data_IF_709518354201
#
_entry.id   IF_709518354201
#
_cell.length_a   1.000
_cell.length_b   1.000
_cell.length_c   1.000
_cell.angle_alpha   90.00
_cell.angle_beta   90.00
_cell.angle_gamma   90.00
#
_symmetry.space_group_name_H-M   'P 1'
#
loop_
_entity.id
_entity.type
_entity.pdbx_description
1 polymer ?
#
# COMPACT_ATOMS: atom_id res chain seq x y z
N UNK A 1 13.78 24.72 3.44
CA UNK A 1 12.29 24.52 3.89
C UNK A 1 10.95 24.08 3.27
N UNK A 2 10.46 23.21 2.42
CA UNK A 2 9.71 23.21 1.95
C UNK A 2 7.85 23.36 2.29
N UNK A 3 7.29 24.51 1.71
CA UNK A 3 5.91 24.17 2.35
C UNK A 3 5.48 22.81 2.19
N UNK A 4 4.40 22.12 3.01
CA UNK A 4 3.57 20.99 2.98
C UNK A 4 2.71 21.05 3.35
N UNK A 5 1.66 20.15 2.67
CA UNK A 5 0.22 19.68 3.91
C UNK A 5 0.27 18.22 3.97
N UNK A 6 0.29 17.66 4.86
CA UNK A 6 0.46 15.92 5.01
C UNK A 6 -0.80 15.52 5.75
N UNK A 7 -1.50 14.64 5.12
CA UNK A 7 -2.92 13.90 5.96
C UNK A 7 -2.85 12.37 5.90
N UNK A 8 -3.09 11.71 6.63
CA UNK A 8 -3.20 10.46 6.88
C UNK A 8 -4.90 10.04 6.98
N UNK A 9 -5.27 9.73 5.93
CA UNK A 9 -6.59 8.63 5.41
C UNK A 9 -6.35 7.28 5.91
N UNK A 10 -7.04 7.03 7.04
CA UNK A 10 -7.38 5.68 7.64
C UNK A 10 -8.87 5.58 6.69
N UNK A 11 -9.60 4.12 6.81
CA UNK A 11 -10.89 3.95 6.69
C UNK A 11 -11.57 3.04 8.09
N UNK A 12 -12.46 3.37 8.84
CA UNK A 12 -12.80 2.46 9.62
C UNK A 12 -13.63 1.16 9.50
N UNK A 13 -13.85 0.89 8.05
CA UNK A 13 -13.65 -0.13 7.64
C UNK A 13 -12.69 -1.47 7.73
N UNK A 14 -11.84 -0.79 8.18
CA UNK A 14 -9.96 -1.38 8.14
C UNK A 14 -9.28 -1.23 6.49
N UNK A 15 -7.90 -1.78 6.94
CA UNK A 15 -7.26 -1.63 5.75
C UNK A 15 -6.50 -0.73 6.69
N UNK A 16 -4.95 -1.00 5.26
CA UNK A 16 -4.18 0.38 5.70
C UNK A 16 -4.67 2.05 4.75
N UNK A 17 -3.77 2.86 5.53
CA UNK A 17 -4.17 4.11 5.23
C UNK A 17 -3.45 4.57 4.13
N UNK A 18 -3.55 6.01 4.00
CA UNK A 18 -3.18 6.66 2.92
C UNK A 18 -2.67 7.80 3.06
N UNK A 19 -0.85 8.29 2.89
CA UNK A 19 -0.31 9.17 3.77
C UNK A 19 0.15 10.31 2.04
N UNK A 20 -1.48 11.19 2.09
CA UNK A 20 -1.43 12.16 1.33
C UNK A 20 -0.39 13.59 1.26
N UNK A 21 0.53 13.68 0.62
CA UNK A 21 1.30 14.70 0.30
C UNK A 21 0.89 16.17 -0.37
N UNK A 22 1.03 17.25 -0.14
CA UNK A 22 0.65 18.22 -1.33
C UNK A 22 1.50 19.30 -0.60
N UNK A 23 2.86 19.32 -1.54
CA UNK A 23 3.60 20.41 -1.73
C UNK A 23 3.35 22.04 -2.36
N UNK A 24 3.58 22.92 -1.24
CA UNK A 24 2.69 24.20 -1.89
C UNK A 24 3.71 24.74 -1.98
N UNK A 25 5.09 24.77 -2.17
CA UNK A 25 6.09 26.19 -2.60
C UNK A 25 6.12 25.62 -3.76
N UNK A 26 5.82 24.28 -4.31
CA UNK A 26 6.15 23.95 -6.18
C UNK A 26 5.17 23.39 -6.55
N UNK A 27 5.15 23.79 -8.02
CA UNK A 27 3.95 22.95 -9.04
C UNK A 27 4.40 21.64 -9.03
N UNK A 28 4.04 20.45 -8.54
CA UNK A 28 4.16 18.71 -8.89
C UNK A 28 4.00 18.30 -10.31
N UNK A 29 5.50 18.05 -11.00
CA UNK A 29 5.24 17.33 -11.84
C UNK A 29 4.57 16.26 -12.46
N UNK A 30 3.45 16.62 -13.44
CA UNK A 30 2.83 15.49 -14.03
C UNK A 30 3.78 14.08 -13.71
N UNK A 31 2.71 12.94 -13.86
CA UNK A 31 3.80 11.77 -14.48
C UNK A 31 4.27 11.67 -16.09
N UNK A 32 5.03 11.47 -16.40
CA UNK A 32 5.41 10.78 -17.93
C UNK A 32 4.47 9.96 -18.38
N UNK A 33 3.44 10.03 -19.09
CA UNK A 33 2.79 8.77 -19.48
C UNK A 33 1.81 8.40 -18.64
N UNK A 34 1.16 7.05 -18.90
CA UNK A 34 0.41 6.48 -18.21
C UNK A 34 1.47 5.25 -17.35
N UNK A 35 0.94 5.08 -16.18
CA UNK A 35 1.24 3.48 -16.06
C UNK A 35 1.25 2.00 -16.86
N UNK A 36 2.21 1.84 -17.36
CA UNK A 36 2.16 -0.02 -18.23
C UNK A 36 2.31 -0.61 -16.80
N UNK A 37 1.28 -1.56 -16.82
CA UNK A 37 1.59 -2.91 -15.75
C UNK A 37 3.22 -3.36 -15.71
N UNK A 38 3.77 -4.17 -14.64
CA UNK A 38 5.17 -4.08 -14.82
C UNK A 38 6.11 -3.01 -15.00
N UNK A 39 5.86 -1.81 -14.87
CA UNK A 39 6.61 -0.77 -14.45
C UNK A 39 6.83 -0.77 -13.22
N UNK A 40 8.51 -0.50 -13.31
CA UNK A 40 9.35 -0.35 -11.83
C UNK A 40 8.50 0.49 -10.81
N UNK A 41 7.94 0.10 -9.40
CA UNK A 41 7.58 0.71 -8.38
C UNK A 41 6.09 0.00 -7.79
N UNK A 42 4.96 0.70 -7.52
CA UNK A 42 3.65 0.65 -7.25
C UNK A 42 2.88 1.12 -8.41
N UNK A 43 2.35 0.27 -8.89
CA UNK A 43 1.37 0.07 -10.20
C UNK A 43 0.26 0.65 -10.10
N UNK A 44 -0.20 -0.38 -8.81
CA UNK A 44 -1.65 -0.17 -8.26
C UNK A 44 -1.76 -0.61 -6.49
N UNK A 45 -2.51 0.63 -5.70
CA UNK A 45 -3.10 0.14 -4.58
C UNK A 45 -4.33 -0.94 -4.58
N UNK A 46 -4.17 -1.79 -4.22
CA UNK A 46 -5.20 -2.76 -3.96
C UNK A 46 -6.17 -2.24 -2.66
N UNK A 47 -7.14 -2.00 -2.78
CA UNK A 47 -8.28 -1.72 -1.78
C UNK A 47 -9.70 -2.25 -1.43
N UNK A 48 -9.82 -2.64 -0.23
CA UNK A 48 -10.59 -3.67 -0.19
C UNK A 48 -12.23 -3.17 -0.18
N UNK A 49 -13.09 -4.35 -1.00
CA UNK A 49 -14.67 -4.02 -0.71
C UNK A 49 -15.42 -5.20 -0.11
N UNK A 50 -16.62 -4.83 0.78
CA UNK A 50 -16.93 -5.95 1.28
C UNK A 50 -17.97 -6.52 -0.05
N UNK A 51 -18.36 -5.92 -0.85
CA UNK A 51 -19.18 -6.25 -2.03
C UNK A 51 -18.82 -5.61 -3.32
N UNK A 52 -17.52 -6.30 -3.93
CA UNK A 52 -17.27 -5.99 -5.54
C UNK A 52 -17.87 -5.28 -6.52
N UNK A 53 -19.22 -6.19 -6.53
CA UNK A 53 -20.10 -6.06 -7.85
C UNK A 53 -20.98 -4.67 -7.62
N UNK A 54 -21.45 -4.26 -5.88
CA UNK A 54 -21.84 -3.37 -5.80
C UNK A 54 -21.00 -1.88 -5.95
N UNK A 55 -19.53 -2.42 -5.70
CA UNK A 55 -18.97 -0.84 -5.71
C UNK A 55 -18.70 -0.22 -6.95
N UNK A 56 -18.76 -1.63 -8.18
CA UNK A 56 -18.40 -1.76 -9.20
C UNK A 56 -19.71 -0.89 -9.80
N UNK A 57 -20.80 -0.69 -9.52
CA UNK A 57 -22.20 -0.65 -9.87
C UNK A 57 -21.90 1.06 -9.43
N UNK A 58 -22.06 1.75 -8.20
CA UNK A 58 -21.52 2.48 -7.02
C UNK A 58 -20.68 3.43 -7.89
N UNK A 59 -19.30 2.73 -8.09
CA UNK A 59 -18.81 3.85 -9.10
C UNK A 59 -19.02 4.61 -10.40
N UNK A 60 -19.91 3.42 -11.25
CA UNK A 60 -20.00 3.76 -12.30
C UNK A 60 -21.25 4.75 -12.32
N UNK A 61 -22.14 4.71 -11.46
CA UNK A 61 -23.22 5.43 -11.27
C UNK A 61 -22.36 6.96 -11.10
N UNK A 62 -21.74 7.02 -10.02
CA UNK A 62 -20.93 8.39 -9.76
C UNK A 62 -20.28 8.86 -11.00
N UNK A 63 -19.91 8.34 -11.89
CA UNK A 63 -19.17 8.60 -12.98
C UNK A 63 -17.85 8.75 -12.68
N UNK A 64 -17.36 8.07 -11.59
CA UNK A 64 -15.92 7.49 -11.14
C UNK A 64 -14.89 6.71 -12.49
N UNK A 65 -13.67 7.37 -12.49
CA UNK A 65 -12.86 7.02 -13.95
C UNK A 65 -12.17 5.59 -13.73
N UNK A 66 -13.80 4.38 -13.61
CA UNK A 66 -13.38 2.61 -13.95
C UNK A 66 -12.86 2.74 -15.36
N UNK A 67 -11.76 1.95 -15.04
CA UNK A 67 -11.03 1.42 -16.34
C UNK A 67 -11.08 -0.10 -16.85
N UNK A 68 -11.37 -0.56 -15.95
CA UNK A 68 -11.73 -2.37 -16.36
C UNK A 68 -13.67 -2.27 -16.33
N UNK A 69 -13.92 -3.83 -16.65
CA UNK A 69 -14.88 -4.21 -16.55
C UNK A 69 -14.87 -4.67 -15.33
N UNK A 70 -15.87 -5.52 -14.31
CA UNK A 70 -15.52 -6.17 -13.29
C UNK A 70 -15.52 -7.70 -13.89
N UNK A 71 -14.96 -7.73 -13.47
CA UNK A 71 -13.86 -9.60 -13.96
C UNK A 71 -13.29 -10.62 -12.62
N UNK A 72 -12.96 -11.19 -13.02
CA UNK A 72 -11.99 -12.77 -12.17
C UNK A 72 -10.92 -12.31 -11.90
N UNK A 73 -10.02 -12.25 -11.13
CA UNK A 73 -8.52 -12.49 -10.94
C UNK A 73 -8.41 -14.13 -11.13
N UNK A 74 -6.95 -14.33 -10.98
CA UNK A 74 -6.72 -15.84 -11.72
C UNK A 74 -7.05 -17.14 -10.65
N UNK A 75 -7.56 -16.09 -9.37
CA UNK A 75 -8.43 -17.25 -8.24
C UNK A 75 -10.05 -17.19 -8.00
N UNK A 76 -10.39 -16.67 -9.15
CA UNK A 76 -11.62 -16.27 -9.12
C UNK A 76 -12.25 -15.42 -8.47
N UNK A 77 -11.54 -14.55 -8.12
CA UNK A 77 -12.18 -13.45 -7.06
C UNK A 77 -12.21 -12.23 -8.07
N UNK A 78 -13.11 -11.52 -7.70
CA UNK A 78 -14.14 -10.33 -8.50
C UNK A 78 -13.14 -9.36 -8.08
N UNK A 79 -12.66 -8.19 -9.24
CA UNK A 79 -12.18 -7.25 -8.69
C UNK A 79 -12.32 -6.40 -10.74
N UNK A 80 -12.00 -5.10 -10.31
CA UNK A 80 -12.10 -3.65 -11.25
C UNK A 80 -10.73 -3.15 -10.78
N UNK A 81 -10.77 -2.27 -11.95
CA UNK A 81 -9.78 -1.72 -11.41
C UNK A 81 -10.60 0.29 -12.18
N UNK A 82 -10.10 1.41 -11.03
CA UNK A 82 -10.18 2.74 -11.42
C UNK A 82 -9.30 3.90 -11.25
N UNK A 83 -9.13 4.65 -11.82
CA UNK A 83 -7.87 5.67 -11.76
C UNK A 83 -8.86 7.38 -10.81
N UNK A 84 -7.78 7.29 -10.02
CA UNK A 84 -8.09 8.34 -9.72
C UNK A 84 -7.88 10.02 -10.80
N UNK A 85 -7.93 11.33 -10.16
CA UNK A 85 -7.82 12.29 -11.06
C UNK A 85 -6.05 13.02 -11.47
N UNK A 86 -5.19 12.06 -10.72
CA UNK A 86 -3.87 12.44 -10.90
C UNK A 86 -3.36 10.91 -12.03
N UNK A 87 -4.52 10.04 -12.38
CA UNK A 87 -3.76 8.98 -12.59
C UNK A 87 -3.25 7.96 -12.18
N UNK A 88 -3.58 7.66 -10.53
CA UNK A 88 -3.23 6.58 -10.29
C UNK A 88 -3.81 5.37 -10.18
N UNK A 89 -3.87 4.52 -9.60
CA UNK A 89 -4.68 3.19 -10.24
C UNK A 89 -5.03 2.47 -9.18
N UNK A 90 -6.27 2.06 -9.00
CA UNK A 90 -6.62 1.38 -7.36
C UNK A 90 -7.39 0.34 -8.15
N UNK A 91 -6.92 -1.12 -7.39
CA UNK A 91 -7.27 -2.17 -7.77
C UNK A 91 -8.48 -2.11 -6.63
N UNK A 92 -9.67 -2.50 -7.24
CA UNK A 92 -10.80 -2.51 -5.95
C UNK A 92 -11.33 -4.28 -6.04
N UNK A 93 -10.76 -4.88 -4.64
CA UNK A 93 -10.84 -6.05 -4.56
C UNK A 93 -11.68 -6.53 -3.30
N UNK A 94 -11.80 -8.46 -3.25
CA UNK A 94 -12.93 -8.90 -2.52
C UNK A 94 -12.18 -8.61 -1.07
N UNK A 95 -12.67 -8.07 0.12
CA UNK A 95 -12.15 -8.00 1.51
C UNK A 95 -12.00 -9.42 2.12
N UNK A 96 -11.08 -9.77 3.06
CA UNK A 96 -11.07 -10.99 3.37
C UNK A 96 -11.78 -10.75 5.00
N UNK A 97 -11.40 -9.39 5.45
CA UNK A 97 -11.98 -9.05 7.14
C UNK A 97 -12.24 -7.50 7.28
N UNK A 98 -13.12 -7.28 8.22
CA UNK A 98 -13.52 -5.64 8.22
C UNK A 98 -13.36 -5.53 9.56
N UNK A 99 -12.98 -3.99 10.04
CA UNK A 99 -12.69 -3.69 11.08
C UNK A 99 -14.52 -3.67 11.95
N UNK A 100 -14.76 -2.37 11.12
CA UNK A 100 -16.51 -2.55 11.15
C UNK A 100 -17.35 -2.86 9.80
N UNK A 101 -17.85 -3.83 10.45
CA UNK A 101 -19.33 -4.25 9.25
C UNK A 101 -19.49 -3.50 9.01
N UNK A 102 -20.30 -2.50 9.39
CA UNK A 102 -21.39 -1.48 9.36
C UNK A 102 -20.68 0.18 8.97
N UNK A 103 -21.01 0.60 7.80
CA UNK A 103 -19.89 1.82 7.76
C UNK A 103 -21.03 2.07 6.22
N UNK A 104 -21.14 3.44 5.79
CA UNK A 104 -21.42 4.10 4.70
C UNK A 104 -20.89 3.77 3.48
N UNK A 105 -19.51 3.85 3.45
CA UNK A 105 -18.83 3.19 2.08
C UNK A 105 -18.93 1.54 2.10
N UNK A 106 -18.67 1.35 0.93
CA UNK A 106 -18.87 -0.31 0.73
C UNK A 106 -17.48 -0.99 0.71
N UNK A 107 -16.16 0.00 0.57
CA UNK A 107 -14.78 0.09 0.03
C UNK A 107 -14.13 0.62 1.51
N UNK A 108 -13.34 0.04 1.74
CA UNK A 108 -12.30 -0.26 3.03
C UNK A 108 -10.75 0.32 2.76
N UNK A 109 -10.03 0.81 3.30
CA UNK A 109 -8.72 0.83 3.19
C UNK A 109 -7.76 0.18 2.43
N UNK A 110 -6.43 0.20 2.22
CA UNK A 110 -5.49 -0.39 1.58
C UNK A 110 -5.26 -1.68 1.66
N UNK A 111 -5.35 -2.77 1.63
CA UNK A 111 -5.34 -4.37 1.72
C UNK A 111 -4.13 -5.14 1.01
N UNK A 112 -3.38 -3.66 0.15
CA UNK A 112 -1.93 -4.33 -0.71
C UNK A 112 -1.60 -3.64 -1.80
N UNK A 113 -0.75 -3.94 -2.72
CA UNK A 113 0.19 -3.60 -3.88
C UNK A 113 0.33 -4.52 -5.22
N UNK A 114 0.01 -3.70 -6.41
CA UNK A 114 0.68 -4.50 -7.32
C UNK A 114 2.04 -3.56 -7.96
N UNK A 115 3.06 -4.45 -7.20
CA UNK A 115 4.18 -4.71 -7.84
C UNK A 115 5.21 -4.70 -9.25
N UNK A 116 5.81 -3.54 -9.94
CA UNK A 116 6.62 -3.91 -10.97
C UNK A 116 8.00 -4.60 -10.65
N UNK A 117 8.26 -5.44 -11.14
CA UNK A 117 9.20 -6.45 -10.98
C UNK A 117 9.96 -6.47 -12.30
N UNK A 118 11.47 -6.65 -12.19
CA UNK A 118 12.05 -7.34 -13.11
C UNK A 118 12.39 -9.04 -13.21
N UNK A 119 12.44 -8.92 -12.21
CA UNK A 119 12.28 -10.42 -11.51
C UNK A 119 12.21 -11.13 -9.88
N UNK A 120 10.98 -11.92 -9.77
CA UNK A 120 10.11 -11.99 -9.42
C UNK A 120 11.13 -12.85 -8.13
N UNK A 121 11.51 -14.06 -8.73
CA UNK A 121 12.49 -14.69 -7.67
C UNK A 121 13.36 -13.74 -6.98
N UNK A 122 13.89 -12.92 -7.53
CA UNK A 122 14.57 -11.68 -6.75
C UNK A 122 13.63 -11.27 -5.58
N UNK A 123 12.78 -10.56 -5.96
CA UNK A 123 11.95 -9.07 -5.61
C UNK A 123 11.05 -10.54 -4.32
N UNK A 124 10.95 -11.85 -4.28
CA UNK A 124 10.81 -12.25 -2.91
C UNK A 124 11.79 -12.49 -2.37
N UNK A 125 13.12 -12.09 -2.01
CA UNK A 125 13.66 -12.65 -1.28
C UNK A 125 13.62 -11.48 0.09
N UNK A 126 12.76 -10.30 -0.28
CA UNK A 126 12.53 -9.18 0.15
C UNK A 126 10.57 -9.29 0.86
N UNK A 127 9.98 -9.25 0.01
CA UNK A 127 8.53 -9.27 0.23
C UNK A 127 8.55 -10.95 1.12
N UNK A 128 8.90 -12.41 0.51
CA UNK A 128 8.95 -13.22 1.40
C UNK A 128 9.45 -12.97 2.36
N UNK A 129 10.88 -13.27 2.40
CA UNK A 129 11.99 -13.77 3.72
C UNK A 129 12.52 -12.37 4.43
N UNK A 130 11.77 -11.18 4.51
CA UNK A 130 11.76 -9.86 5.59
C UNK A 130 10.67 -9.52 5.84
N UNK A 131 9.69 -9.17 4.56
CA UNK A 131 8.04 -8.70 4.91
C UNK A 131 7.57 -9.76 5.61
N UNK A 132 7.77 -11.02 5.25
CA UNK A 132 7.30 -12.27 5.52
C UNK A 132 5.45 -12.51 5.06
N UNK A 133 5.50 -12.31 3.94
CA UNK A 133 4.56 -12.73 2.93
C UNK A 133 4.64 -14.27 2.33
N UNK A 134 4.70 -15.05 3.09
CA UNK A 134 4.94 -16.20 3.27
C UNK A 134 4.50 -17.78 2.35
N UNK A 135 3.33 -16.87 1.98
CA UNK A 135 2.50 -17.81 1.38
C UNK A 135 2.23 -17.30 -0.32
N UNK A 136 2.96 -18.51 -1.35
CA UNK A 136 2.29 -18.20 -2.21
C UNK A 136 0.97 -18.63 -2.64
N UNK A 137 0.30 -17.38 -3.56
CA UNK A 137 -1.42 -17.81 -3.58
C UNK A 137 -1.51 -18.62 -4.80
N UNK A 138 -0.92 -17.44 -5.78
CA UNK A 138 -0.31 -18.39 -7.28
C UNK A 138 0.95 -17.84 -7.92
N UNK A 139 1.30 -18.51 -8.66
CA UNK A 139 2.41 -17.93 -9.72
C UNK A 139 2.38 -18.46 -10.94
N UNK A 140 1.81 -17.68 -11.76
CA UNK A 140 1.64 -18.34 -13.41
C UNK A 140 1.88 -16.99 -14.21
N UNK A 141 2.43 -18.28 -15.19
CA UNK A 141 2.61 -16.86 -16.68
C UNK A 141 1.84 -16.93 -17.75
N UNK A 142 1.52 -15.82 -18.53
CA UNK A 142 0.27 -15.85 -19.86
C UNK A 142 -0.20 -14.37 -19.85
N UNK A 143 -0.85 -14.35 -20.72
CA UNK A 143 -1.63 -12.93 -21.07
C UNK A 143 -2.67 -12.97 -19.90
N UNK A 144 -3.40 -11.86 -19.60
CA UNK A 144 -3.95 -11.46 -18.67
C UNK A 144 -5.30 -11.02 -19.08
N UNK A 145 -6.37 -11.74 -19.26
CA UNK A 145 -7.68 -10.96 -19.19
C UNK A 145 -8.10 -9.79 -18.67
N UNK A 146 -8.18 -10.71 -17.29
CA UNK A 146 -8.24 -9.60 -16.15
C UNK A 146 -7.73 -8.09 -16.22
N UNK A 147 -6.67 -7.70 -16.41
CA UNK A 147 -6.07 -6.91 -17.54
C UNK A 147 -6.70 -5.71 -18.09
N UNK A 148 -7.54 -6.51 -18.83
CA UNK A 148 -8.25 -5.87 -20.21
C UNK A 148 -8.60 -4.08 -19.82
N UNK A 149 -8.07 -3.29 -20.54
CA UNK A 149 -8.34 -1.79 -20.32
C UNK A 149 -7.32 -1.00 -20.00
N UNK A 150 -6.55 -2.37 -19.30
CA UNK A 150 -5.15 -1.28 -18.55
C UNK A 150 -4.24 -1.19 -19.59
N UNK A 151 -3.39 -0.40 -19.52
CA UNK A 151 -1.85 0.13 -20.23
C UNK A 151 -1.02 -1.06 -20.15
N UNK A 152 -0.72 -2.22 -21.31
CA UNK A 152 -0.30 -3.00 -21.45
C UNK A 152 -1.09 -4.65 -20.83
N UNK A 153 -2.04 -4.38 -21.27
CA UNK A 153 -2.83 -5.36 -21.40
C UNK A 153 -2.86 -6.82 -22.14
N UNK A 154 -2.10 -6.38 -22.71
CA UNK A 154 -1.57 -7.32 -24.19
C UNK A 154 -0.27 -7.92 -23.88
N UNK A 155 0.36 -7.67 -22.74
CA UNK A 155 1.40 -7.89 -22.37
C UNK A 155 1.50 -8.99 -22.04
N UNK A 156 2.64 -10.29 -22.41
CA UNK A 156 2.82 -11.72 -21.29
C UNK A 156 3.33 -11.30 -20.33
N UNK A 157 2.73 -11.72 -19.34
CA UNK A 157 3.07 -11.47 -17.77
C UNK A 157 4.01 -13.23 -17.02
N UNK A 158 4.36 -12.77 -16.40
CA UNK A 158 4.53 -13.48 -14.93
C UNK A 158 4.36 -13.11 -13.54
N UNK A 159 2.98 -13.27 -12.70
CA UNK A 159 2.28 -12.68 -11.98
C UNK A 159 2.19 -13.94 -10.62
N UNK A 160 2.90 -13.43 -9.47
CA UNK A 160 2.64 -13.77 -8.18
C UNK A 160 2.19 -13.10 -7.23
N UNK A 161 1.43 -13.91 -6.75
CA UNK A 161 0.83 -13.14 -5.81
C UNK A 161 0.71 -13.85 -4.29
N UNK A 162 1.04 -12.90 -3.17
CA UNK A 162 1.52 -13.55 -2.00
C UNK A 162 1.04 -13.14 -1.27
N UNK A 163 0.73 -13.85 0.15
CA UNK A 163 0.09 -13.64 1.27
C UNK A 163 0.73 -13.68 2.74
N UNK A 164 0.51 -13.19 3.50
CA UNK A 164 1.14 -13.86 5.19
C UNK A 164 0.27 -15.16 5.54
N UNK A 165 1.08 -16.08 5.44
CA UNK A 165 0.31 -17.36 6.29
C UNK A 165 -0.01 -17.03 7.95
N UNK A 166 0.42 -16.76 8.65
CA UNK A 166 -0.59 -15.80 10.20
C UNK A 166 -1.05 -14.82 10.22
N UNK A 167 -2.09 -14.58 10.62
CA UNK A 167 -2.59 -12.96 11.26
C UNK A 167 -1.26 -12.23 11.88
N UNK A 168 -1.31 -11.40 11.42
CA UNK A 168 -0.64 -9.91 11.59
C UNK A 168 -0.37 -9.56 13.04
N UNK A 169 0.39 -9.28 13.92
CA UNK A 169 0.47 -9.13 15.18
C UNK A 169 0.59 -7.43 15.15
N UNK A 170 0.61 -6.93 16.35
CA UNK A 170 0.96 -5.22 16.69
C UNK A 170 -0.37 -4.35 16.95
N UNK A 171 0.05 -3.17 17.80
CA UNK A 171 -0.90 -2.25 17.48
C UNK A 171 -2.25 -2.23 16.64
N UNK A 172 -1.64 -1.77 15.44
CA UNK A 172 -2.47 -1.41 14.44
C UNK A 172 -3.43 -3.06 13.78
N UNK A 173 -2.83 -4.08 14.23
CA UNK A 173 -3.37 -5.21 13.36
C UNK A 173 -4.62 -5.37 13.45
N UNK A 174 -5.61 -5.28 14.37
CA UNK A 174 -7.10 -5.59 13.94
C UNK A 174 -7.70 -4.48 13.31
N UNK A 175 -6.94 -3.33 13.29
CA UNK A 175 -7.81 -2.34 12.09
C UNK A 175 -7.21 -2.48 10.69
N UNK A 176 -5.70 -3.08 10.30
CA UNK A 176 -5.21 -2.97 9.11
C UNK A 176 -6.12 -4.29 8.70
N UNK A 177 -5.87 -5.31 9.30
CA UNK A 177 -6.25 -6.71 9.09
C UNK A 177 -5.24 -7.26 8.56
N UNK A 178 -5.31 -8.14 7.37
CA UNK A 178 -4.62 -9.13 6.52
C UNK A 178 -4.08 -8.09 5.42
N UNK A 179 -2.89 -8.41 4.43
CA UNK A 179 -2.83 -7.56 3.55
C UNK A 179 -1.93 -8.54 2.62
N UNK A 180 -1.81 -8.46 1.25
CA UNK A 180 -1.39 -9.02 -0.18
C UNK A 180 -0.18 -8.41 -0.91
N UNK A 181 0.65 -8.85 -1.58
CA UNK A 181 1.72 -8.13 -2.50
C UNK A 181 1.40 -9.16 -3.60
N UNK A 182 1.07 -8.09 -4.82
CA UNK A 182 1.03 -9.05 -6.28
C UNK A 182 2.08 -8.64 -7.10
N UNK A 183 3.48 -9.51 -7.26
CA UNK A 183 4.62 -8.74 -8.13
C UNK A 183 3.79 -9.22 -9.42
N UNK A 184 4.60 -8.27 -10.39
CA UNK A 184 4.20 -8.53 -11.99
C UNK A 184 5.83 -8.36 -12.94
N UNK A 185 5.78 -8.69 -13.41
CA UNK A 185 6.77 -9.15 -14.41
C UNK A 185 6.40 -9.39 -15.56
N UNK A 186 6.81 -8.47 -16.49
CA UNK A 186 6.84 -8.55 -17.97
C UNK A 186 7.70 -9.34 -18.98
N UNK A 187 7.08 -10.46 -19.21
CA UNK A 187 8.19 -11.29 -20.40
C UNK A 187 7.99 -11.09 -21.68
N UNK A 188 9.43 -10.84 -22.04
CA UNK A 188 9.41 -9.95 -23.45
C UNK A 188 9.59 -11.70 -24.23
N UNK A 189 8.62 -12.31 -24.67
CA UNK A 189 9.15 -13.27 -25.57
C UNK A 189 10.02 -13.21 -26.52
N UNK A 190 9.72 -12.12 -27.09
CA UNK A 190 10.40 -12.03 -28.48
C UNK A 190 11.51 -10.61 -28.97
N UNK A 191 11.73 -10.14 -27.67
CA UNK A 191 12.72 -8.88 -27.70
C UNK A 191 11.99 -7.77 -28.18
N UNK A 192 10.58 -7.46 -28.07
CA UNK A 192 10.08 -5.84 -28.75
C UNK A 192 9.85 -5.27 -27.68
N UNK A 193 9.57 -5.84 -25.91
CA UNK A 193 9.21 -4.82 -25.61
C UNK A 193 10.32 -3.84 -25.06
N UNK A 194 9.88 -2.37 -24.96
CA UNK A 194 10.90 -1.61 -24.23
C UNK A 194 11.30 -2.04 -22.52
N UNK A 195 12.18 -2.01 -22.25
CA UNK A 195 12.20 -1.85 -20.81
C UNK A 195 11.14 -1.59 -20.06
N UNK A 196 11.03 -1.79 -18.47
CA UNK A 196 9.95 -1.73 -17.87
C UNK A 196 10.38 -0.05 -17.37
N UNK A 197 9.90 1.02 -16.83
CA UNK A 197 10.28 2.40 -16.81
C UNK A 197 10.08 2.30 -14.91
N UNK A 198 10.93 3.25 -14.63
CA UNK A 198 10.72 3.21 -13.26
C UNK A 198 10.01 4.31 -12.89
N UNK A 199 8.98 4.06 -11.98
CA UNK A 199 7.68 5.25 -11.94
C UNK A 199 8.29 6.54 -11.18
N UNK A 200 9.29 6.30 -10.21
CA UNK A 200 9.22 7.37 -9.29
C UNK A 200 10.98 7.43 -9.81
N UNK A 201 11.42 7.72 -10.98
CA UNK A 201 13.10 8.07 -11.16
C UNK A 201 12.89 9.22 -11.18
N UNK A 202 14.03 9.75 -11.06
CA UNK A 202 14.05 11.49 -11.12
C UNK A 202 12.94 12.59 -10.42
N UNK A 203 11.77 11.96 -9.82
CA UNK A 203 10.97 12.60 -9.17
C UNK A 203 10.81 13.11 -8.20
N UNK A 204 10.12 14.35 -7.15
CA UNK A 204 10.55 14.50 -6.73
C UNK A 204 9.28 14.23 -5.53
N UNK A 205 9.53 14.02 -3.97
CA UNK A 205 8.02 13.88 -3.26
C UNK A 205 7.01 15.22 -3.41
N UNK A 206 5.76 14.51 -3.41
CA UNK A 206 4.80 15.34 -3.91
C UNK A 206 4.55 15.44 -5.17
N UNK A 207 5.10 14.94 -5.87
CA UNK A 207 4.81 14.44 -7.27
C UNK A 207 3.57 13.63 -7.68
N UNK A 208 2.43 13.72 -8.40
CA UNK A 208 1.26 12.51 -8.14
C UNK A 208 2.35 11.16 -8.77
N UNK A 209 1.60 9.96 -7.79
CA UNK A 209 1.99 8.77 -8.01
C UNK A 209 2.27 8.25 -6.70
N UNK A 210 2.41 7.03 -6.35
CA UNK A 210 2.85 6.09 -5.25
C UNK A 210 3.84 6.10 -4.86
N UNK A 211 4.47 6.60 -4.03
CA UNK A 211 6.21 6.76 -3.67
C UNK A 211 6.50 5.33 -2.69
N UNK A 212 5.97 4.88 -2.01
CA UNK A 212 6.26 3.77 -0.51
C UNK A 212 5.24 3.02 -0.38
N UNK A 213 5.38 2.01 0.17
CA UNK A 213 4.71 1.13 0.91
C UNK A 213 5.02 1.48 2.08
N UNK A 214 4.40 1.76 3.55
CA UNK A 214 4.86 1.49 4.74
C UNK A 214 4.20 0.70 5.42
N UNK A 215 5.14 0.18 6.02
CA UNK A 215 4.85 -1.39 7.64
C UNK A 215 4.74 -0.75 8.72
N UNK A 216 4.04 -0.77 9.54
CA UNK A 216 3.58 -0.40 10.94
C UNK A 216 4.73 -1.61 11.39
N UNK A 217 6.15 -1.45 12.13
CA UNK A 217 6.83 -2.42 12.91
C UNK A 217 7.26 -2.44 14.48
N UNK A 218 7.79 -3.04 14.89
CA UNK A 218 8.04 -3.14 16.05
C UNK A 218 9.86 -3.42 16.26
N UNK A 219 10.53 -3.40 16.72
CA UNK A 219 12.08 -3.85 17.08
C UNK A 219 12.80 -3.39 15.72
N UNK A 220 12.87 -2.37 15.60
CA UNK A 220 13.60 -1.51 14.82
C UNK A 220 15.19 -1.57 13.98
N UNK A 221 15.78 -1.97 15.37
CA UNK A 221 17.46 -2.19 15.60
C UNK A 221 17.62 -3.71 15.17
N UNK A 222 16.77 -4.72 15.54
CA UNK A 222 16.62 -6.22 14.90
C UNK A 222 16.28 -6.53 13.44
N UNK A 223 14.91 -5.15 13.24
CA UNK A 223 14.36 -5.33 11.45
C UNK A 223 15.79 -4.81 10.74
N UNK A 224 16.98 -4.19 11.42
CA UNK A 224 18.16 -3.66 10.53
C UNK A 224 18.95 -4.61 10.62
N UNK A 225 19.01 -5.21 11.44
CA UNK A 225 20.15 -6.48 11.52
C UNK A 225 19.76 -7.39 10.68
N UNK A 226 18.55 -7.73 10.08
CA UNK A 226 18.03 -8.76 9.63
C UNK A 226 17.67 -8.19 8.24
N UNK A 227 17.56 -7.02 7.72
CA UNK A 227 17.52 -5.93 6.91
C UNK A 227 19.34 -6.51 6.20
N UNK A 228 19.86 -5.84 6.89
CA UNK A 228 21.43 -6.14 6.30
C UNK A 228 22.12 -7.23 6.23
N UNK A 229 21.82 -8.20 7.06
CA UNK A 229 22.27 -9.43 6.53
C UNK A 229 22.00 -10.07 5.29
N UNK A 230 20.65 -9.41 4.65
CA UNK A 230 20.22 -10.44 3.74
C UNK A 230 19.90 -9.08 2.14
N UNK A 231 21.41 -7.65 2.50
CA UNK A 231 22.06 -7.26 1.68
C UNK A 231 20.73 -6.22 1.73
N UNK A 232 19.91 -5.63 2.41
CA UNK A 232 19.10 -4.68 2.15
C UNK A 232 19.26 -3.50 3.04
N UNK A 233 20.13 -2.70 2.88
CA UNK A 233 20.43 -1.34 4.15
C UNK A 233 19.46 -0.23 4.33
N UNK A 234 19.72 0.23 5.41
CA UNK A 234 18.77 1.35 5.24
C UNK A 234 19.30 2.81 4.75
N UNK A 235 18.62 3.03 3.89
CA UNK A 235 19.09 4.16 2.60
C UNK A 235 18.54 5.47 3.81
N UNK A 236 17.60 5.89 4.48
CA UNK A 236 17.42 6.85 5.62
C UNK A 236 17.02 6.47 6.99
N UNK A 237 17.70 6.88 7.92
CA UNK A 237 16.91 6.47 9.29
C UNK A 237 17.22 7.38 10.24
N UNK A 238 15.62 8.24 10.67
CA UNK A 238 15.67 9.10 11.54
C UNK A 238 15.73 8.94 13.06
N UNK A 239 16.60 7.99 12.87
CA UNK A 239 16.78 7.76 14.82
C UNK A 239 15.79 7.47 15.47
N UNK A 240 15.99 7.54 16.85
CA UNK A 240 15.09 7.35 17.70
C UNK A 240 14.16 8.82 17.99
N UNK A 241 14.79 10.05 16.79
CA UNK A 241 14.59 11.47 17.62
C UNK A 241 13.44 12.03 16.59
N UNK A 242 12.72 11.10 16.05
CA UNK A 242 11.36 11.50 15.11
C UNK A 242 10.15 11.81 15.83
N UNK A 243 9.85 13.18 16.17
CA UNK A 243 9.04 14.02 16.35
C UNK A 243 8.00 14.57 15.64
N UNK A 244 6.94 13.76 15.57
CA UNK A 244 5.89 14.31 15.02
C UNK A 244 4.80 15.13 15.45
N UNK A 245 5.05 15.83 16.10
CA UNK A 245 4.30 16.94 17.32
C UNK A 245 3.54 16.24 18.40
N UNK A 246 2.57 15.51 17.91
CA UNK A 246 2.01 14.42 18.69
C UNK A 246 2.18 13.09 18.99
N UNK A 247 2.57 12.70 17.67
CA UNK A 247 3.75 11.06 17.82
C UNK A 247 4.79 11.17 17.96
N UNK A 248 5.14 10.27 18.24
CA UNK A 248 6.30 10.05 18.08
C UNK A 248 7.28 8.67 17.82
N UNK A 249 7.88 8.54 16.98
CA UNK A 249 8.75 7.28 16.40
C UNK A 249 9.74 7.44 15.42
N UNK A 250 9.85 6.47 15.29
CA UNK A 250 11.22 5.86 14.34
C UNK A 250 10.81 5.48 12.83
N UNK A 251 11.48 6.16 11.50
CA UNK A 251 10.92 5.65 10.20
C UNK A 251 12.57 5.38 9.75
N UNK A 252 12.46 4.33 8.60
CA UNK A 252 13.32 4.29 8.17
C UNK A 252 12.78 4.04 6.51
N UNK A 253 13.86 3.76 5.53
CA UNK A 253 13.35 3.67 4.29
C UNK A 253 14.43 2.17 3.58
N UNK A 254 14.09 1.66 3.48
CA UNK A 254 15.19 0.57 2.25
C UNK A 254 14.63 0.48 0.57
N UNK A 255 15.03 -0.11 -0.13
CA UNK A 255 14.37 -0.33 -1.48
C UNK A 255 14.25 -1.99 -1.96
N UNK A 256 13.14 -2.03 -2.67
CA UNK A 256 13.35 -3.46 -3.12
C UNK A 256 14.45 -3.78 -4.10
N UNK A 257 14.61 -4.63 -4.76
CA UNK A 257 15.73 -4.87 -5.67
C UNK A 257 15.48 -4.20 -7.15
N UNK A 258 14.24 -3.31 -7.98
CA UNK A 258 14.04 -2.78 -8.73
C UNK A 258 14.05 -1.48 -8.10
N UNK A 259 14.33 -0.96 -6.97
CA UNK A 259 14.16 0.39 -6.61
C UNK A 259 13.18 0.73 -5.87
N UNK A 260 12.00 -0.17 -5.60
CA UNK A 260 10.81 0.58 -5.24
C UNK A 260 11.03 0.51 -3.65
N UNK A 261 10.70 1.92 -3.51
CA UNK A 261 10.91 2.49 -1.83
C UNK A 261 9.92 1.52 -0.66
N UNK A 262 10.46 0.85 0.41
CA UNK A 262 9.58 0.34 1.49
C UNK A 262 9.80 1.12 2.68
N UNK A 263 9.04 2.02 3.40
CA UNK A 263 9.07 2.33 4.64
C UNK A 263 8.71 1.52 5.45
N UNK A 264 9.35 1.43 6.82
CA UNK A 264 9.04 1.22 8.31
C UNK A 264 8.82 1.93 9.25
N UNK A 265 7.77 2.41 10.03
CA UNK A 265 7.41 3.02 10.86
C UNK A 265 7.71 2.56 11.87
N UNK A 266 7.95 2.64 12.94
CA UNK A 266 7.93 2.14 14.35
C UNK A 266 7.16 3.55 15.38
N UNK A 267 5.96 3.11 15.52
CA UNK A 267 5.23 4.20 16.50
C UNK A 267 5.76 3.87 17.92
N UNK A 268 6.01 5.11 18.75
CA UNK A 268 6.36 5.21 20.32
C UNK A 268 4.94 5.31 21.13
N UNK A 269 4.00 6.61 20.50
CA UNK A 269 3.55 7.31 21.16
C UNK A 269 2.45 7.44 19.99
N UNK A 270 0.78 6.61 21.05
CA UNK A 270 -0.18 6.99 19.78
C UNK A 270 -1.05 8.22 20.32
N UNK A 271 -1.47 9.11 20.42
CA UNK A 271 -2.56 10.09 20.91
C UNK A 271 -4.25 9.63 20.55
N UNK A 272 -4.34 9.52 21.82
CA UNK A 272 -6.10 8.60 22.01
C UNK A 272 -7.07 9.72 22.13
N UNK A 273 -6.82 10.99 23.23
CA UNK A 273 -7.35 11.96 23.41
C UNK A 273 -6.79 13.30 23.09
N UNK A 274 -6.57 13.64 22.22
CA UNK A 274 -5.44 14.67 21.85
C UNK A 274 -6.12 16.28 22.95
N UNK A 275 -7.03 16.24 22.84
CA UNK A 275 -7.30 17.82 23.82
C UNK A 275 -7.27 17.78 25.31
N UNK A 276 -7.44 15.70 25.77
CA UNK A 276 -7.10 16.11 26.96
C UNK A 276 -5.36 15.53 27.57
N UNK A 277 -4.78 15.61 26.43
CA UNK A 277 -3.08 15.04 26.49
C UNK A 277 -3.26 13.74 26.57
N UNK A 278 -3.94 12.97 26.57
CA UNK A 278 -3.87 11.12 26.94
C UNK A 278 -2.98 10.90 25.58
N UNK A 279 -2.05 9.78 25.97
CA UNK A 279 -1.11 9.53 24.94
C UNK A 279 -1.23 7.80 25.61
N UNK A 280 -0.96 6.78 24.69
CA UNK A 280 -0.73 5.88 24.53
C UNK A 280 1.45 5.70 24.44
N UNK A 281 1.38 4.76 25.38
CA UNK A 281 2.85 4.49 25.00
C UNK A 281 3.10 3.25 24.96
N UNK A 282 3.38 2.97 23.40
CA UNK A 282 3.44 1.84 22.36
C UNK A 282 5.19 1.01 22.95
N UNK A 283 5.90 1.33 23.61
CA UNK A 283 7.22 0.57 23.85
C UNK A 283 6.83 -0.05 25.05
N UNK A 284 6.07 0.60 25.94
CA UNK A 284 5.67 -0.09 27.39
C UNK A 284 4.76 -1.43 26.62
N UNK A 285 4.20 -1.80 25.58
CA UNK A 285 3.04 -2.53 25.46
C UNK A 285 3.60 -3.89 25.06
N UNK A 286 3.00 -4.97 24.97
CA UNK A 286 3.09 -6.33 24.35
C UNK A 286 3.23 -6.05 22.65
N UNK A 287 4.34 -6.19 22.25
CA UNK A 287 4.46 -5.60 20.42
C UNK A 287 3.44 -6.92 20.10
N UNK A 288 2.97 -7.89 20.84
CA UNK A 288 1.86 -8.77 20.08
C UNK A 288 0.20 -8.56 20.07
N UNK A 289 -0.02 -7.60 20.87
CA UNK A 289 -1.15 -7.16 20.94
C UNK A 289 -1.57 -5.90 20.43
N UNK A 290 -2.66 -6.24 19.74
CA UNK A 290 -3.08 -5.04 19.19
C UNK A 290 -4.12 -4.52 20.27
N UNK A 291 -3.69 -3.07 19.89
CA UNK A 291 -4.84 -1.99 20.60
C UNK A 291 -5.85 -2.50 21.02
N UNK A 292 -6.75 -2.15 22.29
CA UNK A 292 -7.72 -2.49 22.54
C UNK A 292 -8.94 -1.80 21.71
N UNK A 293 -10.21 -2.42 20.74
CA UNK A 293 -11.11 -2.08 19.79
C UNK A 293 -11.62 -0.73 20.10
N UNK A 294 -12.01 0.04 21.14
CA UNK A 294 -12.38 1.04 21.85
C UNK A 294 -11.34 2.18 21.13
N UNK A 295 -10.32 2.22 21.39
CA UNK A 295 -9.82 2.52 21.10
C UNK A 295 -8.88 3.36 19.61
N UNK A 296 -9.05 2.03 18.62
CA UNK A 296 -9.06 1.96 17.48
C UNK A 296 -10.30 2.86 17.04
N UNK A 297 -10.90 2.71 17.42
CA UNK A 297 -12.70 3.07 16.92
C UNK A 297 -12.65 4.78 17.42
N UNK A 298 -11.70 5.17 18.49
CA UNK A 298 -11.77 6.78 18.93
C UNK A 298 -11.05 7.41 17.84
N UNK A 299 -10.17 6.70 17.16
CA UNK A 299 -9.48 7.56 15.63
C UNK A 299 -10.72 8.30 14.97
N UNK A 300 -11.79 7.39 14.68
CA UNK A 300 -12.80 7.90 13.98
C UNK A 300 -13.63 9.14 14.73
N UNK A 301 -13.14 10.02 15.89
CA UNK A 301 -13.20 10.93 16.18
C UNK A 301 -12.56 12.44 15.38
N UNK A 302 -11.58 11.95 14.99
CA UNK A 302 -10.91 13.32 13.74
C UNK A 302 -11.68 12.51 12.25
N UNK A 303 -12.91 12.62 12.16
CA UNK A 303 -13.27 12.39 10.57
C UNK A 303 -13.07 13.29 10.25
N UNK A 304 -12.26 13.72 9.09
CA UNK A 304 -12.23 14.64 8.26
C UNK A 304 -14.21 14.37 7.25
N UNK A 305 -14.69 15.83 7.41
CA UNK A 305 -15.81 16.18 6.89
C UNK A 305 -15.52 16.03 4.86
N UNK A 306 -16.36 15.07 4.51
CA UNK A 306 -16.25 15.61 2.94
C UNK A 306 -16.29 16.76 2.73
N UNK A 307 -15.57 17.34 1.12
CA UNK A 307 -15.61 18.53 1.28
C UNK A 307 -16.76 19.01 0.34
N UNK A 308 -17.74 19.69 0.23
CA UNK A 308 -18.76 20.03 0.14
C UNK A 308 -18.26 20.02 -1.10
#
# INVERSE_FOLDING_TARGET
PHDRRAILSLSMRGGGGFEIWQYTSRRPAAMEGEVCLGDLGINAAKIKSVDVQKSYEEFNMKGLNVVTSLCNNLIGEPHFFVKDLHGNLFQVIQGQSFFRKKERMLTGGVTGALIGSTDIDRSLTLYRDILGYDTVIYDEEGICDDFEGLNGADVFYRRCLVRHSQPRKGGFSALFGPTEIELVQRIDTEAKLSPPKKLFHNRYWGDPGFIHLCFDVQGMDALKEECESKGYSFTVDSASSFDMGEAAGRFTYIEDPDGTLIEFVETHKVPIAKKFGLFVDMTKRDPEKSLPKWMLQALSLSRMKPLS
#
